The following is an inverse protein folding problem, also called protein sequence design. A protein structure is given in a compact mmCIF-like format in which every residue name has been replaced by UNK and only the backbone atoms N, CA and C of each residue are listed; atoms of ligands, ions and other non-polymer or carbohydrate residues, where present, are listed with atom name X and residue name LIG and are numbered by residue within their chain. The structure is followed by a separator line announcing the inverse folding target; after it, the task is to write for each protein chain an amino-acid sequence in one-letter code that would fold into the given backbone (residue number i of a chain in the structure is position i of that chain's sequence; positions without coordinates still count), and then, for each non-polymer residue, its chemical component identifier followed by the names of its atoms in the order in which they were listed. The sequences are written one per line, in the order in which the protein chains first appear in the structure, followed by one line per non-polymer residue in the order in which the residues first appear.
data_IF_046535306753
#
_entry.id   IF_046535306753
#
_cell.length_a   1.000
_cell.length_b   1.000
_cell.length_c   1.000
_cell.angle_alpha   90.00
_cell.angle_beta   90.00
_cell.angle_gamma   90.00
#
_symmetry.space_group_name_H-M   'P 1'
#
loop_
_entity.id
_entity.type
_entity.pdbx_description
1 polymer ?
#
# COMPACT_ATOMS: atom_id res chain seq x y z
N UNK A 1 -6.56 -0.27 -16.37
CA UNK A 1 -7.15 -1.01 -17.70
C UNK A 1 -8.30 -0.25 -18.11
N UNK A 2 -8.16 -0.23 -19.67
CA UNK A 2 -9.16 0.20 -20.41
C UNK A 2 -10.45 -1.03 -20.52
N UNK A 3 -11.05 -0.63 -20.15
CA UNK A 3 -12.44 -1.93 -19.80
C UNK A 3 -12.84 -1.80 -21.50
N UNK A 4 -13.20 -0.58 -21.75
CA UNK A 4 -14.02 -0.06 -23.14
C UNK A 4 -13.58 -0.48 -24.17
N UNK A 5 -12.53 -0.74 -24.09
CA UNK A 5 -11.65 -0.81 -25.77
C UNK A 5 -11.46 -2.08 -26.70
N UNK A 6 -13.25 -2.72 -26.11
CA UNK A 6 -13.53 -4.26 -26.76
C UNK A 6 -13.01 -5.60 -26.39
N UNK A 7 -12.74 -6.33 -26.87
CA UNK A 7 -12.42 -7.89 -26.30
C UNK A 7 -10.96 -7.84 -26.23
N UNK A 8 -10.52 -8.76 -24.90
CA UNK A 8 -9.27 -8.57 -24.38
C UNK A 8 -9.48 -9.74 -23.46
N UNK A 9 -8.59 -10.97 -23.39
CA UNK A 9 -8.45 -11.82 -22.74
C UNK A 9 -8.26 -11.51 -21.00
N UNK A 10 -9.11 -11.56 -20.29
CA UNK A 10 -9.46 -11.56 -19.02
C UNK A 10 -10.65 -10.63 -18.81
N UNK A 11 -10.95 -10.21 -19.94
CA UNK A 11 -12.37 -9.38 -19.67
C UNK A 11 -13.47 -9.11 -18.87
N UNK A 12 -13.93 -10.37 -18.91
CA UNK A 12 -15.10 -10.72 -18.29
C UNK A 12 -14.91 -10.96 -16.82
N UNK A 13 -13.89 -11.67 -16.48
CA UNK A 13 -13.45 -12.03 -14.87
C UNK A 13 -13.33 -10.66 -14.80
N UNK A 14 -12.74 -9.74 -15.25
CA UNK A 14 -11.99 -8.25 -14.99
C UNK A 14 -14.04 -7.29 -14.64
N UNK A 15 -14.59 -7.97 -15.52
CA UNK A 15 -15.47 -7.08 -15.37
C UNK A 15 -16.72 -7.64 -13.77
N UNK A 16 -16.64 -8.80 -13.74
CA UNK A 16 -16.85 -9.40 -12.88
C UNK A 16 -16.43 -8.87 -11.15
N UNK A 17 -15.64 -8.98 -11.75
CA UNK A 17 -14.56 -8.34 -10.01
C UNK A 17 -14.71 -6.79 -9.82
N UNK A 18 -14.68 -5.71 -10.31
CA UNK A 18 -15.34 -5.08 -10.49
C UNK A 18 -16.66 -4.53 -10.08
N UNK A 19 -17.79 -5.39 -10.42
CA UNK A 19 -19.22 -5.10 -9.78
C UNK A 19 -18.79 -5.99 -8.29
N UNK A 20 -18.37 -7.04 -8.11
CA UNK A 20 -17.98 -7.81 -6.82
C UNK A 20 -17.14 -7.08 -5.37
N UNK A 21 -16.90 -6.10 -5.91
CA UNK A 21 -15.43 -5.52 -5.16
C UNK A 21 -14.30 -6.69 -5.30
N UNK A 22 -13.10 -6.25 -4.35
CA UNK A 22 -11.85 -6.93 -4.23
C UNK A 22 -11.69 -7.32 -2.44
N UNK A 23 -11.37 -8.52 -2.18
CA UNK A 23 -11.50 -8.65 -0.89
C UNK A 23 -10.25 -7.73 -0.50
N UNK A 24 -9.18 -7.48 -0.68
CA UNK A 24 -7.54 -6.37 -0.77
C UNK A 24 -7.80 -5.43 -1.86
N UNK A 25 -7.01 -4.52 -1.23
CA UNK A 25 -6.64 -3.26 -1.99
C UNK A 25 -5.21 -3.02 -1.99
N UNK A 26 -4.20 -2.44 -2.95
CA UNK A 26 -2.73 -2.32 -2.83
C UNK A 26 -2.87 -0.84 -1.73
N UNK A 27 -2.00 -0.46 -1.68
CA UNK A 27 -1.47 0.56 -0.58
C UNK A 27 -0.42 0.91 -0.29
N UNK A 28 -0.16 2.16 0.08
CA UNK A 28 1.63 2.75 0.05
C UNK A 28 0.96 3.36 1.55
N UNK A 29 2.10 2.92 2.44
CA UNK A 29 2.32 3.02 4.20
C UNK A 29 3.36 3.40 4.25
N UNK A 30 3.46 4.37 5.62
CA UNK A 30 4.40 5.32 6.13
C UNK A 30 4.92 4.75 7.41
N UNK A 31 5.68 4.27 7.26
CA UNK A 31 6.26 3.33 8.73
C UNK A 31 7.38 4.55 9.30
N UNK A 32 6.53 4.51 11.17
CA UNK A 32 6.64 5.62 11.70
C UNK A 32 8.00 5.27 12.97
N UNK A 33 8.58 6.15 13.53
CA UNK A 33 9.61 5.53 14.87
C UNK A 33 10.67 4.94 14.50
N UNK A 34 10.84 4.99 12.99
CA UNK A 34 12.34 3.70 12.36
C UNK A 34 13.29 4.19 12.24
N UNK A 35 14.04 3.78 12.75
CA UNK A 35 16.09 4.68 12.52
C UNK A 35 16.88 3.67 12.41
N UNK A 36 16.41 2.62 11.96
CA UNK A 36 17.44 1.54 12.44
C UNK A 36 17.41 0.42 10.92
N UNK A 37 16.07 0.26 10.64
CA UNK A 37 15.38 -0.59 9.43
C UNK A 37 14.62 -0.74 8.54
N UNK A 38 15.00 -0.27 7.36
CA UNK A 38 13.44 0.15 6.58
C UNK A 38 12.86 -1.14 5.90
N UNK A 39 11.63 -1.39 6.23
CA UNK A 39 11.23 -2.07 5.15
C UNK A 39 11.73 -2.70 3.75
N UNK A 40 11.40 -3.27 3.37
CA UNK A 40 11.81 -4.73 2.14
C UNK A 40 11.26 -5.26 1.49
N UNK A 41 10.55 -5.83 2.01
CA UNK A 41 9.34 -6.40 1.54
C UNK A 41 8.58 -7.80 2.21
N UNK A 42 7.81 -8.91 1.91
CA UNK A 42 7.25 -9.71 2.66
C UNK A 42 6.78 -9.32 4.04
N UNK A 43 6.99 -8.19 4.83
CA UNK A 43 7.14 -7.97 6.58
C UNK A 43 5.29 -8.03 6.17
N UNK A 44 4.54 -8.40 7.45
CA UNK A 44 3.60 -8.57 7.92
C UNK A 44 2.42 -7.55 8.34
N UNK A 45 1.47 -7.28 7.83
CA UNK A 45 0.72 -6.00 8.70
C UNK A 45 -0.55 -6.32 9.15
N UNK A 46 -0.73 -5.18 10.28
CA UNK A 46 -1.87 -5.89 11.29
C UNK A 46 -2.61 -4.58 11.85
N UNK A 47 -3.67 -5.25 11.93
CA UNK A 47 -4.65 -3.47 12.79
C UNK A 47 -4.06 -3.32 14.15
N UNK A 48 -5.11 -2.29 14.47
CA UNK A 48 -4.94 -2.31 15.61
C UNK A 48 -5.43 -3.46 17.00
N UNK A 49 -5.80 -4.26 16.23
CA UNK A 49 -6.06 -5.59 17.33
C UNK A 49 -4.72 -6.44 17.32
N UNK A 50 -3.79 -6.26 16.50
CA UNK A 50 -3.15 -7.24 16.32
C UNK A 50 -2.95 -8.43 15.54
N UNK A 51 -4.68 -7.70 14.78
CA UNK A 51 -4.93 -9.55 13.54
C UNK A 51 -3.75 -8.83 12.30
N UNK A 52 -3.24 -9.92 11.69
CA UNK A 52 -2.72 -9.92 10.34
C UNK A 52 -3.76 -9.69 9.67
N UNK A 53 -3.58 -8.60 8.60
CA UNK A 53 -4.25 -8.00 7.77
C UNK A 53 -4.38 -7.75 6.23
N UNK A 54 -2.78 -8.21 6.59
CA UNK A 54 -2.13 -7.96 4.74
C UNK A 54 -0.68 -7.94 5.08
N UNK A 55 0.10 -7.36 3.79
CA UNK A 55 1.69 -8.04 3.97
C UNK A 55 2.21 -6.68 2.96
N UNK A 56 3.43 -6.28 3.24
CA UNK A 56 4.30 -5.59 2.57
C UNK A 56 4.43 -6.28 1.20
N UNK A 57 4.76 -6.07 -0.04
CA UNK A 57 5.55 -6.57 -1.31
C UNK A 57 6.53 -5.80 -1.78
N UNK A 58 7.38 -4.80 -1.05
CA UNK A 58 8.24 -3.93 -1.24
C UNK A 58 8.49 -2.97 -0.23
N UNK A 59 9.36 -2.79 0.06
CA UNK A 59 9.72 -0.83 0.80
C UNK A 59 11.54 -0.49 1.13
N UNK A 60 11.16 0.57 1.20
CA UNK A 60 12.29 1.45 1.05
C UNK A 60 12.42 2.96 1.79
N UNK A 61 13.67 3.48 1.95
CA UNK A 61 13.88 5.02 2.83
C UNK A 61 13.36 5.35 1.43
N UNK A 62 12.41 6.64 1.46
CA UNK A 62 12.15 7.46 0.18
C UNK A 62 12.95 8.50 0.39
N UNK A 63 14.38 9.01 0.11
CA UNK A 63 14.74 10.32 0.33
C UNK A 63 14.58 11.49 -0.08
N UNK A 64 13.87 11.72 -1.11
CA UNK A 64 13.08 12.63 -1.22
C UNK A 64 12.21 13.01 -0.06
N UNK A 65 11.31 12.28 0.60
CA UNK A 65 10.15 12.13 1.96
C UNK A 65 10.69 12.11 2.92
N UNK A 66 11.62 11.91 3.29
CA UNK A 66 12.78 11.33 4.17
C UNK A 66 11.89 11.05 5.51
N UNK A 67 11.35 9.68 4.87
CA UNK A 67 10.55 8.91 5.11
C UNK A 67 10.43 7.03 4.71
N UNK A 68 11.03 6.47 5.93
CA UNK A 68 10.59 5.14 5.67
C UNK A 68 9.41 4.12 5.24
N UNK A 69 9.49 3.85 3.90
CA UNK A 69 8.19 3.65 2.96
C UNK A 69 7.78 2.22 2.42
N UNK A 70 6.61 1.59 2.65
CA UNK A 70 6.23 0.21 2.35
C UNK A 70 5.03 0.67 1.26
N UNK A 71 5.60 -0.41 0.10
CA UNK A 71 3.66 -0.69 -0.55
C UNK A 71 3.51 -2.24 -0.03
N UNK A 72 1.96 -2.27 -0.43
CA UNK A 72 1.69 -3.59 -0.14
C UNK A 72 0.07 -3.30 0.05
N UNK A 73 -0.62 -5.00 0.24
CA UNK A 73 -1.83 -5.44 0.23
C UNK A 73 -2.45 -5.47 1.70
N UNK A 74 -3.48 -4.70 2.17
CA UNK A 74 -4.43 -4.75 3.04
C UNK A 74 -5.65 -5.65 2.81
N UNK A 75 -6.22 -5.67 3.94
CA UNK A 75 -7.92 -6.42 3.14
C UNK A 75 -8.70 -4.37 3.28
N UNK A 76 -10.17 -4.47 2.14
CA UNK A 76 -10.25 -3.32 1.46
C UNK A 76 -10.47 -2.58 2.33
N UNK A 77 -11.56 -2.83 3.23
CA UNK A 77 -11.86 -2.03 4.67
C UNK A 77 -11.07 -0.78 5.01
N UNK A 78 -9.54 -1.53 5.18
CA UNK A 78 -8.52 -0.80 6.13
C UNK A 78 -7.71 -0.34 5.17
N UNK A 79 -8.04 -0.37 3.74
CA UNK A 79 -7.10 0.12 2.68
C UNK A 79 -7.32 2.19 2.62
N UNK A 80 -7.82 2.44 3.53
CA UNK A 80 -8.58 4.29 3.41
C UNK A 80 -6.73 4.96 3.82
N UNK A 81 -6.80 6.14 3.26
CA UNK A 81 -5.84 6.73 3.61
C UNK A 81 -6.01 7.68 5.29
N UNK A 82 -4.79 7.60 5.20
CA UNK A 82 -5.22 7.96 7.28
C UNK A 82 -5.76 6.29 7.86
N UNK A 83 -5.77 5.21 7.07
CA UNK A 83 -5.55 4.33 8.40
C UNK A 83 -4.21 3.84 9.30
N UNK A 84 -4.84 3.89 10.55
CA UNK A 84 -3.24 3.51 10.62
C UNK A 84 -3.50 2.15 11.50
N UNK A 85 -1.87 1.69 11.25
CA UNK A 85 -1.57 0.13 11.02
C UNK A 85 -0.41 -0.15 11.92
N UNK A 86 0.09 -1.54 11.59
CA UNK A 86 1.48 -1.74 12.09
C UNK A 86 2.39 -2.77 11.52
N UNK A 87 3.18 -2.20 11.42
CA UNK A 87 4.51 -3.43 10.46
C UNK A 87 5.28 -4.00 10.89
N UNK A 88 5.83 -5.78 10.81
CA UNK A 88 6.47 -5.96 11.32
C UNK A 88 8.15 -5.69 10.68
N UNK A 89 8.67 -5.16 11.30
CA UNK A 89 10.16 -4.76 10.45
C UNK A 89 11.72 -5.84 11.21
N UNK A 90 12.17 -7.18 10.74
CA UNK A 90 12.94 -7.72 11.74
C UNK A 90 12.35 -7.91 13.62
N UNK A 91 10.98 -8.76 13.28
CA UNK A 91 10.93 -9.19 14.38
C UNK A 91 9.74 -8.02 15.35
N UNK A 92 10.39 -6.93 15.70
CA UNK A 92 10.02 -5.44 15.89
C UNK A 92 8.66 -4.92 15.27
N UNK A 93 7.02 -4.58 16.21
CA UNK A 93 6.12 -4.10 15.48
C UNK A 93 6.32 -2.95 16.05
N UNK A 94 6.39 -1.72 14.04
CA UNK A 94 6.47 -0.48 14.03
C UNK A 94 5.18 -0.20 13.82
N UNK A 95 4.93 1.68 14.30
CA UNK A 95 3.31 1.88 13.76
C UNK A 95 3.71 2.36 12.10
N UNK A 96 3.10 2.39 11.49
CA UNK A 96 2.12 2.97 10.63
C UNK A 96 1.19 3.33 10.11
N UNK A 97 1.13 4.50 9.11
CA UNK A 97 -0.17 4.99 8.65
C UNK A 97 -0.34 4.76 6.97
N UNK A 98 -1.33 4.33 6.25
CA UNK A 98 -1.78 4.08 5.00
C UNK A 98 -1.74 5.43 4.10
N UNK A 99 -1.08 5.78 3.44
CA UNK A 99 -0.60 7.12 2.81
C UNK A 99 -0.92 7.25 1.06
N UNK A 100 -1.07 8.42 0.99
CA UNK A 100 -1.63 8.45 -0.24
C UNK A 100 -0.70 7.47 -1.56
N UNK A 101 -0.93 7.32 -2.43
CA UNK A 101 -0.16 6.36 -3.36
C UNK A 101 1.42 6.91 -4.11
N UNK A 102 1.34 7.46 -4.76
CA UNK A 102 2.24 8.75 -4.77
C UNK A 102 2.66 10.25 -3.63
N UNK A 103 3.41 10.09 -2.85
CA UNK A 103 3.81 10.34 -1.71
C UNK A 103 4.16 11.52 -1.62
N UNK A 104 5.11 11.49 -3.16
CA UNK A 104 5.97 12.94 -3.76
C UNK A 104 5.16 13.67 -5.08
N UNK A 105 4.68 14.36 -5.16
CA UNK A 105 4.21 15.15 -6.56
C UNK A 105 3.15 14.49 -7.09
N UNK A 106 1.85 13.58 -6.10
CA UNK A 106 0.66 13.13 -6.58
C UNK A 106 0.49 13.80 -8.07
N UNK A 107 0.22 15.36 -8.31
CA UNK A 107 -0.14 15.45 -9.26
C UNK A 107 0.99 15.72 -10.60
N UNK A 108 1.68 15.30 -10.63
CA UNK A 108 2.90 15.26 -11.64
C UNK A 108 3.25 16.62 -11.66
N UNK A 109 3.08 17.23 -11.38
CA UNK A 109 3.34 18.81 -11.95
C UNK A 109 4.67 19.58 -12.37
N UNK A 110 5.72 18.70 -11.57
CA UNK A 110 7.22 18.62 -11.72
C UNK A 110 7.37 18.30 -13.36
N UNK A 111 6.66 17.00 -13.44
CA UNK A 111 7.20 16.18 -14.83
C UNK A 111 6.31 16.86 -15.86
N UNK A 112 5.49 17.77 -16.14
CA UNK A 112 4.15 18.43 -16.81
C UNK A 112 5.01 19.72 -17.08
N UNK A 113 5.90 20.26 -16.19
CA UNK A 113 6.63 21.86 -16.43
C UNK A 113 7.33 21.96 -17.54
#
# INVERSE_FOLDING_TARGET
VRINKGPFIGREALQRQLASGVPNRFVTVEVHGESDADPQGNEPLFDRSARMIGRATSGYYGHCLRKSLAIGYVQADLATVGTELSIEILGQRKQATVVQESPYDPDNLQLRA
#
